data_IF_166570193475
#
_entry.id   IF_166570193475
#
_cell.length_a   1.000
_cell.length_b   1.000
_cell.length_c   1.000
_cell.angle_alpha   90.00
_cell.angle_beta   90.00
_cell.angle_gamma   90.00
#
_symmetry.space_group_name_H-M   'P 1'
#
loop_
_entity.id
_entity.type
_entity.pdbx_description
1 polymer ?
#
# COMPACT_ATOMS: atom_id res chain seq x y z
N UNK A 1 19.31 19.05 17.91
CA UNK A 1 20.61 18.87 16.90
C UNK A 1 19.32 17.79 15.58
N UNK A 2 18.94 18.90 14.32
CA UNK A 2 18.34 17.89 13.20
C UNK A 2 18.83 16.58 12.75
N UNK A 3 18.45 15.30 13.14
CA UNK A 3 19.11 14.25 12.63
C UNK A 3 19.31 14.19 10.99
N UNK A 4 20.39 13.60 10.61
CA UNK A 4 20.51 13.41 9.13
C UNK A 4 19.54 12.70 8.97
N UNK A 5 18.52 12.61 7.80
CA UNK A 5 17.41 11.99 6.77
C UNK A 5 18.58 11.26 6.20
N UNK A 6 18.28 9.94 5.74
CA UNK A 6 19.36 8.93 4.95
C UNK A 6 20.49 8.26 5.25
N UNK A 7 20.66 7.88 6.71
CA UNK A 7 21.79 7.02 6.72
C UNK A 7 21.51 5.54 6.12
N UNK A 8 22.34 5.00 5.62
CA UNK A 8 22.26 3.81 4.77
C UNK A 8 21.45 2.47 6.18
N UNK A 9 20.53 2.04 5.62
CA UNK A 9 19.95 1.36 6.42
C UNK A 9 21.24 0.06 6.89
N UNK A 10 21.44 -0.23 8.33
CA UNK A 10 22.51 -0.94 8.52
C UNK A 10 22.09 -2.83 8.35
N UNK A 11 22.93 -3.07 7.39
CA UNK A 11 22.49 -4.13 6.53
C UNK A 11 22.85 -5.95 7.50
N UNK A 12 21.58 -6.60 7.11
CA UNK A 12 21.57 -7.84 8.66
C UNK A 12 22.69 -8.41 8.85
N UNK A 13 23.79 -8.56 7.61
CA UNK A 13 24.83 -9.33 7.58
C UNK A 13 26.18 -8.34 8.35
N UNK A 14 26.01 -6.78 8.42
CA UNK A 14 26.94 -6.23 9.26
C UNK A 14 26.17 -6.27 10.57
N UNK A 15 25.25 -6.48 10.65
CA UNK A 15 24.25 -6.80 12.26
C UNK A 15 24.77 -8.16 12.81
N UNK A 16 25.05 -9.24 12.35
CA UNK A 16 25.33 -10.33 12.45
C UNK A 16 26.60 -10.70 12.40
N UNK A 17 27.80 -10.16 11.73
CA UNK A 17 29.24 -10.03 11.80
C UNK A 17 29.57 -9.25 13.22
N UNK A 18 28.82 -7.89 13.30
CA UNK A 18 28.72 -7.18 14.66
C UNK A 18 28.54 -8.01 15.89
N UNK A 19 27.44 -8.93 15.86
CA UNK A 19 26.97 -9.28 16.83
C UNK A 19 28.06 -10.53 17.20
N UNK A 20 28.58 -11.67 16.50
CA UNK A 20 29.76 -12.31 16.31
C UNK A 20 30.85 -12.19 16.97
N UNK A 21 31.41 -10.29 16.37
CA UNK A 21 32.37 -10.12 16.90
C UNK A 21 32.02 -9.60 18.51
N UNK A 22 31.11 -9.31 19.02
CA UNK A 22 31.01 -8.89 20.60
C UNK A 22 31.12 -10.46 21.29
N UNK A 23 30.68 -11.66 20.70
CA UNK A 23 30.46 -13.10 21.22
C UNK A 23 31.72 -13.55 21.21
N UNK A 24 32.75 -13.34 20.38
CA UNK A 24 34.15 -13.56 20.07
C UNK A 24 34.78 -12.82 21.72
N UNK A 25 34.45 -11.27 21.98
CA UNK A 25 35.07 -10.04 22.94
C UNK A 25 34.94 -11.29 23.87
N UNK A 26 33.72 -11.41 24.44
CA UNK A 26 32.96 -12.00 25.67
C UNK A 26 33.31 -12.92 25.89
N UNK A 27 33.44 -14.19 25.10
CA UNK A 27 34.15 -15.53 25.36
C UNK A 27 35.71 -15.40 26.41
N UNK A 28 35.81 -14.42 25.49
CA UNK A 28 37.77 -13.71 25.99
C UNK A 28 37.85 -13.18 27.00
N UNK A 29 36.59 -12.72 28.87
CA UNK A 29 36.56 -12.16 29.15
C UNK A 29 36.52 -10.52 29.12
N UNK A 30 36.12 -10.14 27.77
CA UNK A 30 36.52 -8.60 27.35
C UNK A 30 35.01 -8.07 28.29
N UNK A 31 35.40 -7.19 29.15
CA UNK A 31 34.09 -6.00 29.70
C UNK A 31 32.91 -5.82 28.40
N UNK A 32 31.96 -5.57 28.50
CA UNK A 32 31.25 -5.63 27.45
C UNK A 32 31.03 -4.16 26.50
N UNK A 33 31.61 -3.01 27.91
CA UNK A 33 31.82 -1.61 27.42
C UNK A 33 33.05 -1.57 26.66
N UNK A 34 34.08 -2.24 26.82
CA UNK A 34 35.36 -2.04 26.03
C UNK A 34 34.73 -3.51 25.09
N UNK A 35 34.28 -4.22 25.07
CA UNK A 35 34.12 -4.90 23.48
C UNK A 35 32.89 -4.09 22.55
N UNK A 36 31.91 -3.35 23.01
CA UNK A 36 31.03 -1.95 22.64
C UNK A 36 32.25 -0.98 21.73
N UNK A 37 33.18 -0.47 22.67
CA UNK A 37 34.09 0.56 21.68
C UNK A 37 34.76 0.11 20.85
N UNK A 38 35.27 -1.39 20.70
CA UNK A 38 36.15 -1.71 20.04
C UNK A 38 35.62 -2.05 18.43
N UNK A 39 33.95 -2.34 18.73
CA UNK A 39 33.50 -3.07 17.89
C UNK A 39 32.72 -2.03 17.47
N UNK A 40 32.31 -0.47 17.96
CA UNK A 40 32.20 1.27 17.16
C UNK A 40 33.07 1.10 15.97
N UNK A 41 34.85 1.07 16.62
CA UNK A 41 35.59 1.57 15.76
C UNK A 41 36.13 1.03 14.92
N UNK A 42 35.55 -0.74 14.73
CA UNK A 42 35.98 -1.74 14.03
C UNK A 42 34.81 -1.70 13.07
N UNK A 43 33.65 -1.52 13.15
CA UNK A 43 31.88 -1.26 12.07
C UNK A 43 32.21 -0.02 11.95
N UNK A 44 32.30 0.99 12.60
CA UNK A 44 32.15 2.30 12.35
C UNK A 44 30.58 2.35 12.33
N UNK A 45 30.59 1.90 13.48
CA UNK A 45 28.38 1.83 13.77
C UNK A 45 29.01 2.80 15.02
N UNK A 46 27.14 3.42 15.31
CA UNK A 46 27.10 4.39 16.19
C UNK A 46 26.92 3.64 17.58
N UNK A 47 27.25 4.19 18.64
CA UNK A 47 27.76 3.72 20.17
C UNK A 47 25.72 2.68 20.58
N UNK A 48 24.37 3.91 20.21
CA UNK A 48 23.49 3.39 20.58
C UNK A 48 22.85 2.00 19.25
N UNK A 49 23.50 1.72 18.55
CA UNK A 49 23.28 0.65 17.53
C UNK A 49 24.19 -0.16 17.50
N UNK A 50 25.21 -0.12 18.35
CA UNK A 50 26.03 -1.55 18.67
C UNK A 50 25.80 -2.01 20.42
N UNK A 51 25.26 -1.13 20.90
CA UNK A 51 24.34 -1.78 22.13
C UNK A 51 23.49 -2.73 21.96
N UNK A 52 22.39 -1.86 20.93
CA UNK A 52 20.92 -2.82 20.38
C UNK A 52 21.65 -3.52 19.70
N UNK A 53 22.74 -3.90 19.22
CA UNK A 53 22.96 -5.39 18.74
C UNK A 53 23.78 -6.40 19.63
N UNK A 54 24.17 -5.81 20.91
CA UNK A 54 24.75 -6.31 21.96
C UNK A 54 23.89 -7.00 22.72
N UNK A 55 22.15 -6.44 22.28
CA UNK A 55 21.27 -6.58 23.74
C UNK A 55 20.92 -7.72 22.83
N UNK A 56 20.54 -7.70 21.79
CA UNK A 56 19.99 -8.54 20.65
C UNK A 56 21.29 -10.05 20.18
N UNK A 57 21.89 -9.62 20.73
CA UNK A 57 23.45 -10.98 19.70
C UNK A 57 23.21 -12.70 20.23
N UNK A 58 22.05 -12.62 21.02
CA UNK A 58 22.03 -14.16 21.33
C UNK A 58 20.34 -14.58 20.39
N UNK A 59 20.06 -13.76 19.69
CA UNK A 59 18.66 -13.67 19.10
C UNK A 59 18.87 -13.26 17.45
N UNK A 60 19.13 -14.21 17.15
CA UNK A 60 19.48 -14.53 15.75
C UNK A 60 17.86 -14.14 14.38
N UNK A 61 16.92 -14.00 14.89
CA UNK A 61 15.49 -13.29 14.48
C UNK A 61 15.79 -11.98 14.53
N UNK A 62 16.08 -11.71 16.07
CA UNK A 62 16.03 -10.01 16.06
C UNK A 62 17.40 -9.33 15.00
N UNK A 63 18.23 -10.06 14.99
CA UNK A 63 19.53 -9.31 14.15
C UNK A 63 19.05 -9.51 12.68
N UNK A 64 18.46 -10.66 11.72
CA UNK A 64 18.02 -10.85 10.58
C UNK A 64 16.84 -10.01 10.80
N UNK A 65 15.93 -9.42 11.11
CA UNK A 65 14.47 -9.07 11.27
C UNK A 65 15.26 -7.55 10.46
N UNK A 66 14.24 -7.35 9.57
CA UNK A 66 13.91 -6.14 9.13
C UNK A 66 12.64 -5.74 9.37
N UNK A 67 13.22 -4.04 9.88
CA UNK A 67 11.17 -3.25 10.70
C UNK A 67 11.15 -1.82 9.38
N UNK A 68 10.56 -2.97 8.74
CA UNK A 68 10.56 -1.82 7.50
C UNK A 68 9.43 -0.49 8.44
N UNK A 69 9.25 0.71 7.94
CA UNK A 69 8.62 1.52 8.32
C UNK A 69 6.90 1.19 7.79
N UNK A 70 6.34 1.35 9.02
CA UNK A 70 4.30 1.02 8.59
C UNK A 70 4.16 1.77 7.72
N UNK A 71 3.72 1.46 6.56
CA UNK A 71 3.02 2.38 5.61
C UNK A 71 2.07 3.63 6.40
N UNK A 72 2.45 4.31 6.07
CA UNK A 72 1.23 5.56 6.87
C UNK A 72 -0.30 5.52 6.20
N UNK A 73 -0.82 5.46 7.09
CA UNK A 73 -2.42 5.12 7.28
C UNK A 73 -3.49 6.03 5.59
N UNK A 74 -3.88 5.26 4.91
CA UNK A 74 -4.79 5.92 3.31
C UNK A 74 -6.15 6.64 4.51
N UNK A 75 -5.96 7.97 4.05
CA UNK A 75 -7.13 8.60 4.33
C UNK A 75 -8.69 7.62 4.06
N UNK A 76 -8.78 7.04 3.13
CA UNK A 76 -9.85 6.28 2.49
C UNK A 76 -9.59 5.02 2.36
N UNK A 77 -10.60 3.68 2.36
CA UNK A 77 -10.37 2.71 2.46
C UNK A 77 -10.34 2.43 0.88
N UNK A 78 -10.29 1.08 0.18
CA UNK A 78 -10.32 1.08 -0.97
C UNK A 78 -12.05 0.91 -1.59
N UNK A 79 -12.64 0.15 -0.52
CA UNK A 79 -14.31 0.03 -0.51
C UNK A 79 -14.76 0.84 -0.26
N UNK A 80 -14.37 2.04 -0.07
CA UNK A 80 -15.06 3.59 0.27
C UNK A 80 -14.88 4.06 -0.97
N UNK A 81 -13.72 4.19 -1.71
CA UNK A 81 -13.42 4.91 -2.64
C UNK A 81 -14.70 4.15 -3.97
N UNK A 82 -14.70 2.59 -4.25
CA UNK A 82 -15.51 2.13 -4.60
C UNK A 82 -16.89 2.55 -4.81
N UNK A 83 -17.41 2.53 -3.81
CA UNK A 83 -18.76 2.90 -3.19
C UNK A 83 -18.89 4.51 -3.92
N UNK A 84 -18.37 5.31 -3.80
CA UNK A 84 -17.98 6.71 -3.95
C UNK A 84 -18.08 6.49 -5.87
N UNK A 85 -17.46 5.92 -6.39
CA UNK A 85 -17.50 5.75 -7.52
C UNK A 85 -18.77 5.49 -8.52
N UNK A 86 -19.33 4.19 -7.59
CA UNK A 86 -20.45 3.63 -8.25
C UNK A 86 -22.02 4.22 -7.95
N UNK A 87 -21.95 5.46 -6.77
CA UNK A 87 -22.13 6.46 -6.42
C UNK A 87 -22.53 7.28 -8.01
N UNK A 88 -21.52 8.06 -8.33
CA UNK A 88 -21.61 8.72 -9.18
C UNK A 88 -22.47 8.46 -10.77
N UNK A 89 -23.62 9.49 -11.16
CA UNK A 89 -23.52 9.37 -12.40
C UNK A 89 -22.95 8.66 -13.71
N UNK A 90 -23.31 7.81 -14.66
CA UNK A 90 -22.29 7.65 -15.89
C UNK A 90 -21.46 8.62 -16.84
N UNK A 91 -22.15 9.37 -17.08
CA UNK A 91 -21.97 11.24 -17.56
C UNK A 91 -20.69 11.27 -16.41
N UNK A 92 -20.48 11.54 -14.85
CA UNK A 92 -19.63 12.14 -14.58
C UNK A 92 -18.47 11.00 -14.14
N UNK A 93 -18.53 9.65 -14.72
CA UNK A 93 -17.51 8.73 -14.84
C UNK A 93 -16.57 8.70 -16.06
N UNK A 94 -17.00 9.39 -16.88
CA UNK A 94 -15.83 9.78 -18.30
C UNK A 94 -14.36 10.12 -18.31
N UNK A 95 -14.00 11.28 -17.40
CA UNK A 95 -12.72 11.83 -17.30
C UNK A 95 -12.82 11.77 -16.05
N UNK A 96 -10.99 11.58 -15.23
CA UNK A 96 -10.69 11.66 -13.94
C UNK A 96 -10.94 12.95 -13.21
N UNK A 97 -10.90 14.18 -14.10
CA UNK A 97 -11.33 15.53 -13.88
C UNK A 97 -12.70 15.58 -13.28
N UNK A 98 -13.96 14.79 -13.95
CA UNK A 98 -14.81 15.20 -13.53
C UNK A 98 -15.41 13.72 -12.61
N UNK A 99 -14.67 12.53 -12.82
CA UNK A 99 -14.74 11.95 -11.52
C UNK A 99 -14.69 12.52 -9.81
N UNK A 100 -13.69 13.44 -10.09
CA UNK A 100 -12.64 13.09 -9.14
C UNK A 100 -13.79 14.70 -8.49
N UNK A 101 -13.99 15.57 -8.71
CA UNK A 101 -15.32 16.57 -8.52
C UNK A 101 -16.18 16.14 -8.03
N UNK A 102 -16.78 15.09 -8.98
CA UNK A 102 -18.31 14.23 -8.16
C UNK A 102 -18.25 13.49 -6.73
N UNK A 103 -16.59 12.63 -6.97
CA UNK A 103 -16.18 11.97 -5.69
C UNK A 103 -15.30 12.73 -4.75
N UNK A 104 -14.81 13.94 -4.80
CA UNK A 104 -14.54 14.63 -3.84
C UNK A 104 -13.20 13.65 -3.80
N UNK A 105 -12.79 13.06 -4.17
CA UNK A 105 -11.36 12.17 -4.18
C UNK A 105 -10.09 12.60 -5.49
N UNK A 106 -8.89 13.41 -4.90
CA UNK A 106 -7.69 13.89 -5.83
C UNK A 106 -7.99 12.92 -7.14
N UNK A 107 -7.75 13.36 -8.52
CA UNK A 107 -7.18 12.95 -9.67
C UNK A 107 -6.04 11.98 -9.22
N UNK A 108 -4.80 12.17 -8.90
CA UNK A 108 -3.64 11.72 -8.70
C UNK A 108 -4.12 10.43 -7.84
N UNK A 109 -5.24 10.11 -7.07
CA UNK A 109 -5.53 9.06 -6.06
C UNK A 109 -6.20 8.10 -7.04
N UNK A 110 -7.11 8.90 -8.03
CA UNK A 110 -7.81 7.93 -8.73
C UNK A 110 -6.75 7.24 -9.80
N UNK A 111 -6.34 7.75 -10.39
CA UNK A 111 -5.05 7.45 -11.25
C UNK A 111 -4.37 5.94 -10.61
N UNK A 112 -3.81 6.33 -9.71
CA UNK A 112 -2.77 5.57 -9.01
C UNK A 112 -3.55 3.99 -8.89
N UNK A 113 -5.31 4.10 -8.64
CA UNK A 113 -5.87 2.52 -8.48
C UNK A 113 -6.09 2.45 -9.90
N UNK A 114 -6.14 3.45 -10.73
CA UNK A 114 -5.75 2.55 -11.49
C UNK A 114 -5.18 1.76 -12.48
N UNK A 115 -4.06 2.77 -11.85
CA UNK A 115 -2.56 1.74 -12.64
C UNK A 115 -2.32 0.88 -11.80
N UNK A 116 -2.85 0.74 -10.89
CA UNK A 116 -2.90 -0.78 -9.70
C UNK A 116 -4.13 -1.56 -10.05
N UNK A 117 -4.90 -1.46 -11.55
CA UNK A 117 -5.56 -2.13 -11.73
C UNK A 117 -6.63 -2.52 -10.19
N UNK A 118 -7.17 -1.60 -9.24
CA UNK A 118 -7.89 -1.52 -8.43
C UNK A 118 -9.33 -0.72 -8.83
N UNK A 119 -9.00 -0.14 -9.72
CA UNK A 119 -10.40 0.72 -10.39
C UNK A 119 -9.78 0.28 -11.87
N UNK A 120 -11.35 -0.24 -12.98
CA UNK A 120 -11.18 -0.29 -14.43
C UNK A 120 -11.79 0.62 -15.12
N UNK A 121 -11.43 1.25 -16.10
CA UNK A 121 -12.26 1.97 -17.12
C UNK A 121 -13.14 0.98 -17.81
N UNK A 122 -14.74 1.19 -17.90
CA UNK A 122 -15.45 0.79 -18.18
C UNK A 122 -15.78 1.64 -19.13
N UNK A 123 -16.10 1.10 -20.65
CA UNK A 123 -16.38 1.69 -21.84
C UNK A 123 -17.61 1.02 -22.25
N UNK A 124 -18.78 1.50 -22.39
CA UNK A 124 -20.22 0.50 -22.90
C UNK A 124 -20.29 1.44 -24.06
N UNK A 125 -20.04 0.46 -25.10
CA UNK A 125 -20.34 1.15 -26.51
C UNK A 125 -22.31 0.77 -26.95
N UNK A 126 -23.34 1.68 -26.61
CA UNK A 126 -24.64 2.22 -26.56
C UNK A 126 -24.93 1.54 -28.22
N UNK A 127 -25.72 1.23 -28.70
CA UNK A 127 -26.01 0.56 -30.08
C UNK A 127 -26.98 2.30 -30.51
N UNK A 128 -26.98 2.62 -31.62
CA UNK A 128 -27.05 4.35 -32.16
C UNK A 128 -28.29 4.78 -31.32
N UNK A 129 -27.60 6.30 -31.10
CA UNK A 129 -28.90 7.24 -30.60
C UNK A 129 -29.97 7.11 -31.01
N UNK A 130 -30.97 6.38 -29.79
CA UNK A 130 -32.63 6.22 -30.49
C UNK A 130 -33.29 7.50 -29.96
N UNK A 131 -33.58 7.88 -30.93
CA UNK A 131 -35.16 8.79 -30.85
C UNK A 131 -35.89 8.24 -30.02
N UNK A 132 -36.28 9.62 -29.30
CA UNK A 132 -37.20 9.72 -28.70
C UNK A 132 -38.62 8.24 -28.62
N UNK A 133 -38.87 8.75 -29.99
CA UNK A 133 -40.11 7.67 -30.63
C UNK A 133 -39.64 5.90 -30.46
N UNK A 134 -38.02 5.60 -31.03
CA UNK A 134 -37.40 4.89 -30.78
C UNK A 134 -37.72 4.29 -29.55
N UNK A 135 -37.39 5.05 -28.55
CA UNK A 135 -37.38 4.43 -26.94
C UNK A 135 -38.85 3.80 -26.78
N UNK A 136 -39.91 4.75 -27.12
CA UNK A 136 -41.26 4.17 -26.43
C UNK A 136 -41.53 3.40 -27.57
N UNK A 137 -41.70 3.30 -28.77
CA UNK A 137 -42.07 2.02 -29.41
C UNK A 137 -41.35 1.06 -28.65
N UNK A 138 -39.91 1.07 -28.29
CA UNK A 138 -39.45 -0.05 -27.33
C UNK A 138 -40.02 -0.44 -26.71
N UNK A 139 -39.89 0.58 -25.90
CA UNK A 139 -40.98 0.81 -24.26
C UNK A 139 -42.54 -0.46 -24.27
N UNK A 140 -42.96 0.35 -25.31
CA UNK A 140 -44.33 -0.61 -25.55
C UNK A 140 -44.24 -1.78 -25.86
N UNK A 141 -43.36 -2.17 -26.69
CA UNK A 141 -42.98 -3.43 -27.48
C UNK A 141 -43.12 -4.35 -26.30
N UNK A 142 -41.79 -4.16 -25.10
CA UNK A 142 -41.37 -4.86 -24.17
C UNK A 142 -42.70 -4.87 -22.95
N UNK A 143 -43.81 -4.00 -22.63
CA UNK A 143 -44.65 -4.06 -22.30
C UNK A 143 -45.53 -5.04 -22.42
N UNK A 144 -45.99 -5.12 -23.60
CA UNK A 144 -46.91 -5.90 -24.80
C UNK A 144 -46.60 -7.60 -24.22
N UNK A 145 -45.11 -7.72 -24.34
CA UNK A 145 -44.66 -8.78 -24.80
C UNK A 145 -43.90 -9.39 -23.49
N UNK A 146 -44.39 -8.87 -22.40
CA UNK A 146 -43.44 -8.63 -21.13
C UNK A 146 -43.85 -9.65 -20.37
N UNK A 147 -45.19 -10.46 -20.69
CA UNK A 147 -45.85 -11.67 -19.54
C UNK A 147 -45.06 -12.85 -20.49
N UNK A 148 -44.15 -12.89 -19.23
CA UNK A 148 -43.35 -14.35 -19.06
C UNK A 148 -44.18 -14.97 -17.94
N UNK A 149 -44.68 -15.99 -17.82
CA UNK A 149 -45.16 -16.43 -16.42
C UNK A 149 -43.99 -17.10 -16.06
N UNK A 150 -43.92 -16.21 -14.74
CA UNK A 150 -42.65 -16.85 -13.75
C UNK A 150 -43.55 -18.15 -13.28
N UNK A 151 -43.04 -18.86 -13.46
CA UNK A 151 -43.46 -20.57 -13.23
C UNK A 151 -44.37 -20.65 -12.47
N UNK A 152 -45.39 -21.56 -12.83
CA UNK A 152 -46.55 -21.86 -11.73
C UNK A 152 -45.41 -22.95 -11.08
N UNK A 153 -45.93 -22.72 -9.61
CA UNK A 153 -45.18 -24.13 -8.48
C UNK A 153 -45.65 -25.57 -8.87
#
# INVERSE_FOLDING_TARGET
MPRTPGSKKLTPEKKAAGALFLVDLATRGTRAVDAVNKAMTTFKLGNTVVWEVWRSRMDARALFAEHPRKPKKTKRTKDEIARLVAGVPLCDRQTLESLAIATAVPKTTLWRHLKRSWLRRAVSYVKPTLTMEHKERRHCYCLMHGHRPIGKH
#
